data_IF_630405845315
#
_entry.id   IF_630405845315
#
_cell.length_a   1.000
_cell.length_b   1.000
_cell.length_c   1.000
_cell.angle_alpha   90.00
_cell.angle_beta   90.00
_cell.angle_gamma   90.00
#
_symmetry.space_group_name_H-M   'P 1'
#
loop_
_entity.id
_entity.type
_entity.pdbx_description
1 polymer ?
#
# COMPACT_ATOMS: atom_id res chain seq x y z
N UNK A 1 11.78 7.04 17.79
CA UNK A 1 10.39 6.77 17.11
C UNK A 1 9.11 7.74 17.54
N UNK A 2 9.04 8.23 19.11
CA UNK A 2 8.22 8.99 19.39
C UNK A 2 8.41 10.29 19.32
N UNK A 3 9.23 10.78 19.02
CA UNK A 3 9.49 12.34 18.21
C UNK A 3 8.69 11.89 16.96
N UNK A 4 9.26 10.85 16.19
CA UNK A 4 9.12 11.04 14.26
C UNK A 4 7.52 10.95 14.57
N UNK A 5 6.56 10.69 15.63
CA UNK A 5 5.14 10.34 15.33
C UNK A 5 4.52 11.71 15.63
N UNK A 6 5.14 12.32 16.96
CA UNK A 6 4.96 13.55 17.17
C UNK A 6 5.16 14.83 16.45
N UNK A 7 6.00 14.43 15.10
CA UNK A 7 6.20 15.42 14.23
C UNK A 7 5.09 16.15 13.73
N UNK A 8 4.96 16.75 13.45
CA UNK A 8 3.74 17.54 12.52
C UNK A 8 3.86 17.11 11.27
N UNK A 9 5.46 17.41 10.58
CA UNK A 9 5.91 16.87 9.16
C UNK A 9 5.67 15.61 8.66
N UNK A 10 5.68 14.68 9.72
CA UNK A 10 5.52 13.09 9.14
C UNK A 10 4.10 13.00 9.65
N UNK A 11 3.44 13.96 10.38
CA UNK A 11 1.78 13.43 10.51
C UNK A 11 0.89 13.97 9.18
N UNK A 12 1.60 14.62 8.23
CA UNK A 12 1.12 15.73 6.84
C UNK A 12 1.72 14.73 6.40
N UNK A 13 2.99 13.87 5.94
CA UNK A 13 2.89 13.01 5.21
C UNK A 13 2.50 11.46 5.09
N UNK A 14 2.38 11.18 6.00
CA UNK A 14 0.97 10.01 6.30
C UNK A 14 -0.15 9.71 6.16
N UNK A 15 -0.92 11.27 6.48
CA UNK A 15 -2.18 11.75 5.57
C UNK A 15 -1.97 12.12 4.28
N UNK A 16 -0.94 12.74 3.48
CA UNK A 16 -0.93 12.67 2.01
C UNK A 16 -0.93 11.50 1.77
N UNK A 17 -0.34 10.21 2.25
CA UNK A 17 -0.12 8.79 1.48
C UNK A 17 -1.65 8.32 1.40
N UNK A 18 -2.06 8.29 2.59
CA UNK A 18 -3.32 8.18 2.89
C UNK A 18 -4.54 8.53 2.07
N UNK A 19 -4.38 9.96 2.16
CA UNK A 19 -5.63 10.68 0.68
C UNK A 19 -4.77 9.90 -0.46
N UNK A 20 -3.35 10.05 -0.78
CA UNK A 20 -2.98 9.06 -2.64
C UNK A 20 -3.71 8.03 -2.62
N UNK A 21 -3.54 7.23 -1.66
CA UNK A 21 -4.44 5.91 -1.99
C UNK A 21 -5.79 5.72 -2.13
N UNK A 22 -6.23 6.63 -0.81
CA UNK A 22 -7.98 6.62 -1.37
C UNK A 22 -8.32 8.03 -2.71
N UNK A 23 -7.86 8.22 -3.00
CA UNK A 23 -7.43 9.41 -4.38
C UNK A 23 -7.19 7.60 -5.74
N UNK A 24 -6.62 6.81 -5.74
CA UNK A 24 -5.82 6.05 -6.94
C UNK A 24 -6.66 4.62 -6.64
N UNK A 25 -7.09 3.71 -5.56
CA UNK A 25 -7.33 3.08 -4.99
C UNK A 25 -8.24 3.04 -4.11
N UNK A 26 -9.73 3.51 -3.95
CA UNK A 26 -10.46 4.12 -3.36
C UNK A 26 -11.30 2.76 -2.35
N UNK A 27 -11.40 1.60 -3.20
CA UNK A 27 -11.70 0.33 -3.19
C UNK A 27 -11.26 -0.05 -2.08
N UNK A 28 -9.83 0.02 -2.56
CA UNK A 28 -8.51 -0.79 -1.28
C UNK A 28 -8.42 0.09 -0.27
N UNK A 29 -8.80 1.56 0.05
CA UNK A 29 -8.80 2.35 0.58
C UNK A 29 -9.26 2.10 1.86
N UNK A 30 -11.14 1.85 1.71
CA UNK A 30 -11.68 1.48 2.44
C UNK A 30 -11.85 -0.04 2.84
N UNK A 31 -11.01 -0.82 2.34
CA UNK A 31 -10.96 -2.38 2.69
C UNK A 31 -9.75 -1.88 3.95
N UNK A 32 -8.69 -1.06 3.82
CA UNK A 32 -8.05 -1.05 5.01
C UNK A 32 -9.03 -0.45 5.55
N UNK A 33 -9.16 0.38 5.67
CA UNK A 33 -10.13 1.11 6.67
C UNK A 33 -11.41 0.15 7.14
N UNK A 34 -11.87 -0.62 6.93
CA UNK A 34 -12.86 -1.45 6.98
C UNK A 34 -12.25 -2.80 8.14
N UNK A 35 -10.90 -3.43 8.08
CA UNK A 35 -10.21 -3.94 8.51
C UNK A 35 -9.73 -3.70 9.88
N UNK A 36 -9.46 -2.09 9.69
CA UNK A 36 -8.81 -1.29 11.12
C UNK A 36 -9.45 -1.04 12.77
N UNK A 37 -11.38 -0.80 11.59
CA UNK A 37 -12.16 -0.52 12.62
C UNK A 37 -12.45 -1.84 14.15
N UNK A 38 -12.56 -3.74 13.67
CA UNK A 38 -13.13 -4.56 14.63
C UNK A 38 -11.51 -4.72 15.06
N UNK A 39 -10.27 -4.48 14.54
CA UNK A 39 -8.98 -4.84 14.90
C UNK A 39 -8.62 -3.60 16.22
N UNK A 40 -9.02 -2.40 16.00
CA UNK A 40 -8.62 -1.39 17.34
C UNK A 40 -9.52 -1.25 18.03
N UNK A 41 -10.81 -1.97 17.94
CA UNK A 41 -12.22 -2.48 18.88
C UNK A 41 -11.91 -3.34 19.78
N UNK A 42 -11.04 -4.23 18.52
CA UNK A 42 -10.48 -5.67 19.94
C UNK A 42 -9.42 -5.44 20.35
N UNK A 43 -8.75 -4.77 20.11
CA UNK A 43 -7.25 -4.38 20.86
C UNK A 43 -6.82 -2.76 21.21
N UNK A 44 -7.67 -2.32 22.24
CA UNK A 44 -7.96 -0.29 22.19
C UNK A 44 -5.97 -0.48 23.07
N UNK A 45 -5.74 -1.03 23.09
CA UNK A 45 -4.11 -0.70 23.85
C UNK A 45 -3.30 -0.47 22.27
N UNK A 46 -4.14 -1.46 20.99
CA UNK A 46 -2.75 -0.76 19.54
C UNK A 46 -3.26 0.78 19.38
N UNK A 47 -2.53 1.81 19.14
CA UNK A 47 -2.28 2.73 18.38
C UNK A 47 -1.88 2.62 17.21
N UNK A 48 -2.75 3.29 16.14
CA UNK A 48 -1.88 3.55 14.64
C UNK A 48 -0.74 4.33 14.69
N UNK A 49 0.48 4.24 14.16
CA UNK A 49 1.46 5.44 13.86
C UNK A 49 1.18 6.98 13.73
N UNK A 50 0.13 7.09 12.91
CA UNK A 50 -0.29 7.89 12.69
C UNK A 50 -1.61 8.53 12.63
N UNK A 51 -2.30 9.42 13.17
CA UNK A 51 -3.57 9.82 13.30
C UNK A 51 -4.05 9.89 11.56
N UNK A 52 -5.41 9.49 11.10
CA UNK A 52 -5.56 9.44 9.92
C UNK A 52 -5.35 9.01 8.81
N UNK A 53 -4.27 8.02 9.21
CA UNK A 53 -3.59 6.94 8.17
C UNK A 53 -4.24 5.78 8.33
N UNK A 54 -4.61 5.39 6.84
CA UNK A 54 -4.83 4.15 6.78
C UNK A 54 -3.53 2.42 7.16
N UNK A 55 -2.53 3.15 6.80
CA UNK A 55 -1.10 2.12 7.12
C UNK A 55 -1.02 2.26 8.74
N UNK A 56 -1.04 0.73 8.87
CA UNK A 56 -0.55 0.26 10.64
C UNK A 56 0.94 0.73 10.78
N UNK A 57 2.19 0.61 9.73
CA UNK A 57 3.48 0.60 9.59
C UNK A 57 4.24 1.68 8.71
N UNK A 58 5.20 2.16 9.47
CA UNK A 58 6.56 2.73 8.25
C UNK A 58 7.58 2.18 8.81
N UNK A 59 8.59 2.79 8.16
CA UNK A 59 9.73 3.01 8.18
C UNK A 59 10.53 4.19 8.04
N UNK A 60 11.73 4.20 8.35
CA UNK A 60 12.55 5.68 7.86
C UNK A 60 13.75 4.66 7.38
N UNK A 61 14.76 5.30 6.12
CA UNK A 61 14.92 4.56 6.04
C UNK A 61 16.43 5.73 5.86
N UNK A 62 17.42 5.56 7.18
CA UNK A 62 18.43 6.75 7.17
C UNK A 62 19.59 6.58 6.62
N UNK A 63 19.87 7.97 5.60
CA UNK A 63 20.97 8.19 4.94
C UNK A 63 22.28 7.57 5.43
N UNK A 64 23.46 8.84 5.08
CA UNK A 64 23.00 9.31 4.43
C UNK A 64 22.87 8.99 2.43
N UNK A 65 22.79 7.63 2.33
CA UNK A 65 22.81 7.03 0.74
C UNK A 65 22.32 5.78 0.53
N UNK A 66 20.86 6.33 0.99
CA UNK A 66 20.56 4.70 0.91
C UNK A 66 19.85 4.33 -0.02
N UNK A 67 20.17 3.05 -0.37
CA UNK A 67 20.04 2.06 -1.83
C UNK A 67 19.49 1.12 -0.73
N UNK A 68 18.17 0.14 -2.00
CA UNK A 68 17.81 -1.19 -1.36
C UNK A 68 17.59 -1.62 -2.96
N UNK A 69 18.31 -3.05 -2.42
CA UNK A 69 18.43 -4.24 -3.57
C UNK A 69 17.11 -4.61 -4.00
N UNK A 70 16.94 -5.52 -5.24
CA UNK A 70 15.68 -5.43 -5.89
C UNK A 70 15.32 -6.56 -4.79
N UNK A 71 14.00 -6.53 -4.60
CA UNK A 71 13.04 -6.68 -3.43
C UNK A 71 11.90 -7.05 -3.51
N UNK A 72 10.93 -7.41 -2.78
CA UNK A 72 9.54 -7.52 -2.82
C UNK A 72 9.25 -7.51 -1.16
N UNK A 73 7.90 -6.64 -0.99
CA UNK A 73 7.58 -6.64 0.86
C UNK A 73 6.72 -7.93 1.07
N UNK A 74 7.27 -9.54 0.90
CA UNK A 74 6.28 -10.31 1.27
C UNK A 74 5.72 -10.30 2.73
N UNK A 75 5.80 -9.53 3.24
CA UNK A 75 5.11 -9.81 4.47
C UNK A 75 4.11 -8.75 4.61
N UNK A 76 3.87 -7.74 3.18
CA UNK A 76 2.69 -6.77 3.60
C UNK A 76 1.65 -7.80 3.01
N UNK A 77 0.17 -6.68 3.10
CA UNK A 77 -0.46 -7.28 2.35
C UNK A 77 -0.81 -7.82 0.95
N UNK A 78 -1.04 -9.29 0.62
CA UNK A 78 -0.10 -9.40 -1.20
C UNK A 78 -0.64 -8.46 -2.17
N UNK A 79 -2.20 -8.30 -2.28
CA UNK A 79 -2.87 -7.08 -2.83
C UNK A 79 -2.77 -5.82 -2.52
N UNK A 80 -2.38 -5.22 -1.20
CA UNK A 80 -2.06 -4.10 -0.72
C UNK A 80 -1.14 -2.89 -1.09
N UNK A 81 -1.13 -2.08 -1.23
CA UNK A 81 -0.16 -1.03 -1.25
C UNK A 81 0.99 -0.18 -0.46
N UNK A 82 1.71 0.14 -0.58
CA UNK A 82 3.31 0.61 -0.19
C UNK A 82 2.93 2.38 -0.42
N UNK A 83 3.34 3.31 0.20
CA UNK A 83 3.26 4.57 -0.13
C UNK A 83 4.77 4.88 0.70
N UNK A 84 5.46 4.94 -0.50
CA UNK A 84 7.30 5.50 -0.51
C UNK A 84 7.11 6.62 -0.61
N UNK A 85 8.08 8.06 0.20
CA UNK A 85 8.73 9.50 0.03
C UNK A 85 9.70 9.04 -0.40
N UNK A 86 10.48 9.61 -1.19
CA UNK A 86 11.60 10.05 -1.20
C UNK A 86 12.00 11.24 -0.45
N UNK A 87 13.23 11.27 0.44
CA UNK A 87 13.78 12.20 1.15
C UNK A 87 15.03 13.16 0.79
N UNK A 88 15.61 14.41 0.78
CA UNK A 88 16.99 14.42 1.07
C UNK A 88 17.30 15.27 -0.51
N UNK A 89 18.89 15.20 -0.46
CA UNK A 89 19.08 16.39 -1.29
C UNK A 89 20.22 15.57 -2.59
N UNK A 90 19.44 15.27 -3.52
CA UNK A 90 20.26 14.10 -4.64
C UNK A 90 19.26 14.60 -5.97
N UNK A 91 20.57 14.54 -6.83
CA UNK A 91 20.06 14.65 -8.31
C UNK A 91 19.18 13.65 -9.24
N UNK A 92 17.81 13.64 -8.65
CA UNK A 92 17.35 12.69 -8.85
C UNK A 92 17.10 12.49 -10.85
N UNK A 93 17.40 13.32 -11.53
CA UNK A 93 17.75 12.84 -13.22
C UNK A 93 18.95 11.90 -13.38
N UNK A 94 20.29 12.16 -12.47
CA UNK A 94 21.49 11.15 -12.66
C UNK A 94 21.42 9.74 -11.40
N UNK A 95 20.71 9.70 -10.51
CA UNK A 95 20.56 9.14 -9.57
C UNK A 95 19.27 8.50 -8.98
N UNK A 96 19.05 8.16 -7.87
CA UNK A 96 17.98 7.73 -6.66
C UNK A 96 16.89 7.27 -7.47
N UNK A 97 16.72 7.10 -8.89
CA UNK A 97 15.64 6.36 -9.32
C UNK A 97 15.17 5.55 -8.54
N UNK A 98 13.73 4.82 -8.87
CA UNK A 98 12.70 4.02 -8.40
C UNK A 98 12.84 2.84 -9.54
N UNK A 99 12.68 2.24 -9.33
CA UNK A 99 13.07 0.83 -10.61
C UNK A 99 11.74 -0.27 -10.16
N UNK A 100 11.08 -0.54 -11.03
CA UNK A 100 10.02 -1.84 -10.80
C UNK A 100 10.69 -2.94 -11.77
N UNK A 101 11.15 -3.93 -11.48
CA UNK A 101 11.75 -4.47 -12.16
C UNK A 101 11.04 -5.59 -12.97
N UNK A 102 9.57 -6.74 -12.83
CA UNK A 102 8.92 -6.89 -13.47
C UNK A 102 7.88 -5.89 -14.46
N UNK A 103 7.99 -4.76 -14.28
CA UNK A 103 7.49 -3.75 -15.36
C UNK A 103 8.63 -3.04 -16.43
N UNK A 104 10.15 -3.63 -16.05
CA UNK A 104 11.38 -2.72 -16.69
C UNK A 104 10.87 -1.10 -17.11
N UNK A 105 10.78 -0.79 -15.66
CA UNK A 105 10.46 0.88 -15.42
C UNK A 105 11.26 1.12 -14.51
N UNK A 106 12.04 2.39 -15.31
CA UNK A 106 13.04 3.29 -14.42
C UNK A 106 12.41 4.57 -14.37
N UNK A 107 11.81 4.81 -12.75
CA UNK A 107 11.10 6.42 -12.40
C UNK A 107 12.27 7.64 -11.93
N UNK A 108 12.17 8.25 -12.54
CA UNK A 108 12.80 9.20 -11.88
C UNK A 108 12.09 9.85 -10.65
N UNK A 109 12.77 9.96 -9.63
CA UNK A 109 12.00 9.75 -8.66
C UNK A 109 12.56 10.88 -7.69
N UNK A 110 12.26 12.17 -7.93
CA UNK A 110 12.40 13.44 -6.89
C UNK A 110 12.40 14.03 -5.47
N UNK A 111 13.30 14.46 -4.59
CA UNK A 111 12.98 14.28 -3.09
C UNK A 111 11.28 15.07 -3.21
N UNK A 112 10.70 14.70 -1.93
CA UNK A 112 9.17 14.73 -1.63
C UNK A 112 8.47 14.41 -2.87
N UNK A 113 8.63 13.39 -3.41
CA UNK A 113 7.11 13.14 -4.24
C UNK A 113 7.47 11.53 -3.34
N UNK A 114 6.00 11.52 -3.91
CA UNK A 114 5.42 9.92 -3.25
C UNK A 114 4.96 9.06 -4.40
N UNK A 115 5.35 7.58 -4.21
CA UNK A 115 5.01 6.85 -5.07
C UNK A 115 4.25 5.71 -4.07
N UNK A 116 3.02 5.48 -4.77
CA UNK A 116 2.31 3.89 -4.71
C UNK A 116 2.12 3.21 -5.27
N UNK A 117 2.58 1.58 -4.47
CA UNK A 117 3.19 0.47 -5.27
C UNK A 117 2.40 -0.42 -4.69
N UNK A 118 1.85 -1.83 -5.23
CA UNK A 118 1.90 -3.34 -4.64
C UNK A 118 3.15 -4.12 -4.75
N UNK A 119 3.96 -3.36 -3.40
CA UNK A 119 5.34 -3.40 -2.77
C UNK A 119 5.16 -5.47 -2.60
N UNK A 120 4.70 -6.08 -2.21
CA UNK A 120 4.54 -7.23 -1.95
C UNK A 120 4.15 -7.94 -3.22
N UNK A 121 3.86 -7.32 -4.42
CA UNK A 121 3.56 -8.37 -5.86
C UNK A 121 5.01 -7.84 -6.63
N UNK A 122 5.07 -6.37 -6.87
CA UNK A 122 6.48 -6.06 -7.65
C UNK A 122 7.70 -6.08 -7.00
N UNK A 123 8.69 -6.54 -7.88
CA UNK A 123 10.19 -6.24 -7.72
C UNK A 123 10.84 -4.95 -7.52
N UNK A 124 11.58 -4.32 -6.55
CA UNK A 124 11.56 -2.95 -6.82
C UNK A 124 12.59 -2.88 -6.19
N UNK A 125 13.27 -2.02 -6.35
CA UNK A 125 14.60 -1.45 -5.63
C UNK A 125 14.57 0.38 -5.98
N UNK A 126 16.26 0.76 -5.49
CA UNK A 126 16.33 1.99 -5.81
C UNK A 126 17.85 2.20 -6.93
N UNK A 127 18.26 3.31 -7.52
CA UNK A 127 19.79 2.97 -7.94
C UNK A 127 20.12 4.29 -6.79
N UNK A 128 21.62 4.06 -6.92
CA UNK A 128 22.54 5.21 -6.25
C UNK A 128 22.50 5.99 -6.48
N UNK A 129 22.98 7.31 -5.44
CA UNK A 129 23.09 8.39 -5.66
C UNK A 129 24.79 8.80 -5.69
N UNK A 130 24.95 10.36 -6.22
CA UNK A 130 26.55 10.15 -5.95
C UNK A 130 27.18 10.63 -4.62
N UNK A 131 28.27 10.51 -4.53
CA UNK A 131 29.10 10.61 -3.26
C UNK A 131 28.81 11.33 -1.93
N UNK A 132 28.07 12.39 -2.66
CA UNK A 132 28.50 13.73 -1.65
C UNK A 132 26.72 14.30 -1.34
N UNK A 133 25.72 13.58 -2.03
CA UNK A 133 24.38 13.27 -1.96
C UNK A 133 23.78 12.76 -0.79
N UNK A 134 22.76 12.92 -0.77
CA UNK A 134 21.75 12.64 0.65
C UNK A 134 20.09 12.26 0.03
N UNK A 135 20.24 11.01 -0.03
CA UNK A 135 18.93 10.19 0.19
C UNK A 135 18.46 9.67 0.87
N UNK A 136 16.82 9.74 1.40
CA UNK A 136 16.20 9.18 2.78
C UNK A 136 15.26 8.23 1.98
N UNK A 137 14.32 7.74 2.79
CA UNK A 137 12.82 7.40 2.07
C UNK A 137 12.19 7.13 4.06
N UNK A 138 10.85 7.54 3.66
CA UNK A 138 9.84 7.36 4.58
C UNK A 138 8.88 6.33 4.11
N UNK A 139 8.56 5.05 4.15
CA UNK A 139 7.61 4.19 3.81
C UNK A 139 6.60 4.25 4.83
N UNK A 140 5.18 3.79 4.27
CA UNK A 140 4.08 3.19 4.70
C UNK A 140 3.52 2.18 4.51
N UNK A 141 3.54 1.25 4.88
CA UNK A 141 2.52 0.02 4.56
C UNK A 141 1.36 -0.84 5.93
N UNK A 142 0.97 -1.82 5.38
CA UNK A 142 0.43 -2.46 6.72
C UNK A 142 0.32 -4.52 6.58
N UNK A 143 0.48 -4.89 7.16
CA UNK A 143 1.10 -6.71 7.23
C UNK A 143 0.02 -6.80 6.88
N UNK A 144 -0.08 -7.90 5.67
CA UNK A 144 -0.82 -8.95 5.70
C UNK A 144 -1.45 -9.84 6.71
N UNK A 145 -0.61 -10.15 7.18
CA UNK A 145 -1.08 -11.02 8.49
C UNK A 145 -2.21 -10.23 9.85
N UNK A 146 -2.42 -8.90 9.69
CA UNK A 146 -3.61 -8.03 10.07
C UNK A 146 -4.94 -7.96 9.16
N UNK A 147 -4.19 -8.02 8.18
CA UNK A 147 -5.57 -8.85 7.58
C UNK A 147 -6.06 -10.26 8.00
N UNK A 148 -5.62 -11.04 7.95
CA UNK A 148 -5.70 -12.72 7.59
C UNK A 148 -6.39 -12.37 9.34
N UNK A 149 -5.79 -12.33 10.80
CA UNK A 149 -6.11 -11.76 12.19
C UNK A 149 -7.26 -11.59 12.47
N UNK A 150 -7.49 -10.57 11.70
CA UNK A 150 -9.38 -9.88 11.41
C UNK A 150 -10.43 -10.74 10.73
N UNK A 151 -10.19 -11.32 9.88
CA UNK A 151 -10.89 -12.19 8.66
C UNK A 151 -11.24 -13.70 9.25
N UNK A 152 -9.72 -14.28 10.40
CA UNK A 152 -10.08 -15.06 10.89
C UNK A 152 -10.38 -15.09 12.30
N UNK A 153 -11.42 -14.02 12.51
CA UNK A 153 -12.25 -13.55 13.80
C UNK A 153 -11.09 -13.92 14.86
N UNK A 154 -9.70 -12.98 14.90
CA UNK A 154 -8.93 -13.37 15.75
C UNK A 154 -8.48 -14.35 16.25
N UNK A 155 -8.50 -14.96 15.57
CA UNK A 155 -7.81 -16.62 15.54
C UNK A 155 -5.99 -16.60 14.80
N UNK A 156 -5.36 -17.05 15.96
CA UNK A 156 -4.10 -17.34 15.89
C UNK A 156 -4.02 -18.60 14.28
N UNK A 157 -3.42 -17.97 13.25
CA UNK A 157 -2.94 -18.45 12.30
C UNK A 157 -2.62 -19.94 12.24
N UNK A 158 -1.67 -20.42 13.14
CA UNK A 158 -1.84 -22.11 13.26
C UNK A 158 -3.16 -23.04 13.42
N UNK A 159 -3.85 -22.35 14.72
CA UNK A 159 -5.02 -22.86 15.16
C UNK A 159 -6.03 -22.74 13.94
N UNK A 160 -6.23 -21.86 13.44
CA UNK A 160 -7.05 -21.59 11.91
C UNK A 160 -7.01 -22.61 11.19
N UNK A 161 -5.58 -22.75 10.59
CA UNK A 161 -5.15 -23.90 10.15
C UNK A 161 -5.60 -25.29 10.08
N UNK A 162 -5.43 -25.84 11.80
CA UNK A 162 -5.62 -26.90 12.08
C UNK A 162 -7.45 -27.14 11.92
N UNK A 163 -8.15 -26.24 11.87
CA UNK A 163 -9.35 -26.28 11.61
C UNK A 163 -10.01 -26.73 10.01
N UNK A 164 -8.64 -26.50 9.07
CA UNK A 164 -9.79 -26.73 7.84
C UNK A 164 -8.48 -27.53 6.84
N UNK A 165 -9.86 -27.83 6.18
CA UNK A 165 -9.10 -28.99 4.67
C UNK A 165 -7.93 -27.90 4.06
N UNK A 166 -7.08 -28.63 3.53
CA UNK A 166 -5.84 -28.03 2.76
C UNK A 166 -6.39 -27.86 1.33
N UNK A 167 -7.29 -28.38 0.89
CA UNK A 167 -7.66 -28.09 -0.68
C UNK A 167 -8.60 -26.83 -0.20
N UNK A 168 -9.66 -26.74 1.03
CA UNK A 168 -10.39 -25.68 1.11
C UNK A 168 -9.38 -23.96 1.41
N UNK A 169 -8.50 -24.48 2.21
CA UNK A 169 -7.29 -23.24 2.16
C UNK A 169 -6.85 -22.59 1.10
N UNK A 170 -6.36 -23.49 0.09
CA UNK A 170 -6.24 -23.13 -1.37
C UNK A 170 -6.86 -22.07 -1.98
N UNK A 171 -8.50 -23.05 -1.65
CA UNK A 171 -9.53 -22.14 -2.93
C UNK A 171 -9.73 -19.99 -2.10
N UNK A 172 -9.90 -20.81 -0.90
CA UNK A 172 -10.60 -19.45 -0.21
C UNK A 172 -8.97 -18.51 0.20
N UNK A 173 -7.67 -18.90 -0.41
CA UNK A 173 -6.78 -18.20 -0.80
C UNK A 173 -6.65 -17.46 -2.16
N UNK A 174 -6.75 -18.10 -3.01
CA UNK A 174 -7.41 -17.92 -4.60
C UNK A 174 -8.52 -17.00 -4.21
N UNK A 175 -9.30 -17.29 -3.95
CA UNK A 175 -10.45 -16.07 -3.73
C UNK A 175 -9.99 -15.07 -3.37
N UNK A 176 -9.51 -14.81 -2.23
CA UNK A 176 -8.90 -13.68 -1.44
C UNK A 176 -8.20 -12.73 -2.52
N UNK A 177 -7.30 -13.62 -3.06
CA UNK A 177 -6.10 -13.44 -3.75
C UNK A 177 -7.27 -12.18 -5.10
N UNK A 178 -8.19 -13.16 -6.09
CA UNK A 178 -8.80 -12.17 -7.22
C UNK A 178 -9.96 -11.21 -6.66
N UNK A 179 -10.39 -11.11 -5.45
CA UNK A 179 -11.40 -10.65 -4.53
C UNK A 179 -10.56 -8.93 -4.38
N UNK A 180 -9.00 -9.35 -3.59
CA UNK A 180 -8.15 -8.10 -3.53
C UNK A 180 -7.83 -7.62 -4.68
N UNK A 181 -7.59 -8.31 -5.85
CA UNK A 181 -7.31 -7.30 -7.16
C UNK A 181 -8.14 -6.72 -8.14
N UNK A 182 -9.86 -7.44 -7.56
CA UNK A 182 -10.71 -6.53 -8.04
C UNK A 182 -10.75 -5.01 -7.19
N UNK A 183 -9.91 -4.68 -6.11
CA UNK A 183 -10.26 -3.69 -5.45
C UNK A 183 -9.42 -2.75 -5.97
N UNK A 184 -8.34 -2.91 -7.18
CA UNK A 184 -7.50 -1.87 -8.00
C UNK A 184 -8.71 -1.21 -8.60
N UNK A 185 -8.37 -0.10 -9.07
CA UNK A 185 -8.94 1.01 -9.53
C UNK A 185 -9.03 1.00 -11.13
N UNK A 186 -9.71 0.63 -12.12
CA UNK A 186 -9.63 0.74 -13.44
C UNK A 186 -9.34 2.06 -13.61
N UNK A 187 -8.41 2.16 -14.73
CA UNK A 187 -8.15 3.42 -15.91
C UNK A 187 -9.62 4.09 -16.27
N UNK A 188 -10.76 3.55 -16.26
CA UNK A 188 -11.63 4.32 -16.66
C UNK A 188 -12.17 4.68 -15.90
N UNK A 189 -11.90 3.86 -14.78
CA UNK A 189 -12.69 4.57 -13.03
C UNK A 189 -12.26 6.07 -12.94
N UNK A 190 -10.59 6.01 -12.84
CA UNK A 190 -9.84 7.13 -12.56
C UNK A 190 -10.30 8.25 -13.47
N UNK A 191 -10.46 8.20 -14.76
CA UNK A 191 -10.78 9.02 -15.64
C UNK A 191 -12.16 9.54 -15.41
N UNK A 192 -13.05 9.28 -14.51
CA UNK A 192 -14.48 9.70 -14.24
C UNK A 192 -15.67 9.35 -15.55
N UNK A 193 -15.11 7.89 -16.11
CA UNK A 193 -15.98 7.08 -16.73
C UNK A 193 -17.05 6.54 -15.89
N UNK A 194 -18.04 7.50 -15.73
CA UNK A 194 -19.66 6.97 -15.75
C UNK A 194 -20.08 5.80 -17.02
N UNK A 195 -20.02 4.82 -16.64
CA UNK A 195 -20.63 3.63 -17.42
C UNK A 195 -21.84 4.47 -17.44
N UNK A 196 -22.43 5.22 -18.21
CA UNK A 196 -23.91 5.63 -18.59
C UNK A 196 -24.28 4.22 -19.13
N UNK A 197 -24.52 2.94 -18.84
CA UNK A 197 -25.26 2.16 -19.69
C UNK A 197 -26.55 2.86 -19.74
N UNK A 198 -26.93 3.49 -21.23
CA UNK A 198 -28.15 4.20 -21.81
C UNK A 198 -29.28 3.03 -21.80
N UNK A 199 -29.86 2.81 -20.21
CA UNK A 199 -31.15 2.08 -20.79
C UNK A 199 -32.23 2.91 -21.79
N UNK A 200 -31.95 1.82 -22.67
CA UNK A 200 -32.65 2.16 -23.91
C UNK A 200 -33.82 1.47 -23.91
N UNK A 201 -34.74 1.84 -22.83
CA UNK A 201 -36.39 1.94 -22.79
C UNK A 201 -36.57 2.12 -24.58
N UNK A 202 -36.73 0.91 -25.29
CA UNK A 202 -37.71 1.05 -26.26
C UNK A 202 -39.23 1.37 -25.52
N UNK A 203 -39.38 2.84 -26.29
CA UNK A 203 -40.74 3.08 -26.32
C UNK A 203 -41.34 2.61 -27.66
N UNK A 204 -42.40 1.26 -27.62
CA UNK A 204 -43.10 1.46 -28.33
C UNK A 204 -44.53 1.86 -28.56
N UNK A 205 -44.58 2.30 -29.77
CA UNK A 205 -45.81 2.74 -30.80
C UNK A 205 -47.10 3.31 -29.93
N UNK A 206 -47.38 4.53 -30.08
CA UNK A 206 -48.55 4.27 -30.48
C UNK A 206 -48.72 5.91 -31.66
#
# INVERSE_FOLDING_TARGET
MAEVRASRVFQRFARFMSCGLLGWAPALFMYYARTLVPLLEKHPDLHLPFDGSVFTAFTINFGPRTVCYPHRDVKNLAFGWCAITALGDYNWRTGGHFVIWDLKLVIEFPPGTTILIPSAMVCHSNTAIGPEEKRYSFSMYTAGGLFRWVEHDFTPEKVYQETRNRAQAVVEGRERWESGLALFSTLAQLRGGTDKTTDKTEGDNI
#
